data_IF_862745238795
#
_entry.id   IF_862745238795
#
_cell.length_a   1.000
_cell.length_b   1.000
_cell.length_c   1.000
_cell.angle_alpha   90.00
_cell.angle_beta   90.00
_cell.angle_gamma   90.00
#
_symmetry.space_group_name_H-M   'P 1'
#
loop_
_entity.id
_entity.type
_entity.pdbx_description
1 polymer ?
#
# COMPACT_ATOMS: atom_id res chain seq x y z
N UNK A 1 -17.12 -15.28 36.18
CA UNK A 1 -16.93 -15.31 33.98
C UNK A 1 -18.42 -15.71 33.83
N UNK A 2 -18.30 -14.57 32.75
CA UNK A 2 -19.99 -13.73 32.21
C UNK A 2 -19.66 -13.53 30.46
N UNK A 3 -18.51 -14.05 29.79
CA UNK A 3 -18.51 -13.94 28.77
C UNK A 3 -19.58 -14.52 27.61
N UNK A 4 -19.94 -14.13 26.26
CA UNK A 4 -21.07 -14.82 25.51
C UNK A 4 -21.81 -14.56 25.76
N UNK A 5 -22.51 -14.14 26.95
CA UNK A 5 -23.64 -13.93 27.77
C UNK A 5 -24.63 -12.69 26.59
N UNK A 6 -23.82 -11.88 25.41
CA UNK A 6 -24.52 -11.10 25.07
C UNK A 6 -25.41 -9.91 25.90
N UNK A 7 -24.57 -9.32 26.91
CA UNK A 7 -24.86 -8.44 27.88
C UNK A 7 -24.88 -6.93 27.00
N UNK A 8 -25.72 -5.95 27.32
CA UNK A 8 -25.72 -5.00 26.76
C UNK A 8 -25.45 -3.76 27.38
N UNK A 9 -25.51 -3.96 28.68
CA UNK A 9 -25.24 -3.10 30.43
C UNK A 9 -25.31 -3.75 31.08
N UNK A 10 -24.16 -2.95 32.56
CA UNK A 10 -24.30 -3.56 33.88
C UNK A 10 -24.23 -2.51 34.65
N UNK A 11 -25.00 -2.80 35.62
CA UNK A 11 -25.54 -1.55 36.40
C UNK A 11 -24.10 -0.95 37.39
N UNK A 12 -24.27 -0.38 37.74
CA UNK A 12 -23.70 0.70 38.69
C UNK A 12 -23.17 -0.27 39.80
N UNK A 13 -21.97 -0.44 40.74
CA UNK A 13 -22.45 -1.40 42.16
C UNK A 13 -22.46 -2.60 41.58
N UNK A 14 -22.77 -3.64 40.57
CA UNK A 14 -22.97 -4.90 40.58
C UNK A 14 -21.91 -5.97 41.00
N UNK A 15 -20.90 -5.41 41.08
CA UNK A 15 -19.45 -6.13 41.39
C UNK A 15 -19.07 -5.43 42.49
N UNK A 16 -19.81 -4.39 43.28
CA UNK A 16 -19.02 -3.94 44.49
C UNK A 16 -19.10 -4.77 45.91
N UNK A 17 -20.06 -5.47 46.20
CA UNK A 17 -19.56 -6.77 47.16
C UNK A 17 -18.57 -7.38 47.40
N UNK A 18 -18.22 -7.86 45.88
CA UNK A 18 -17.50 -9.46 45.57
C UNK A 18 -15.83 -8.97 45.73
N UNK A 19 -15.46 -8.29 47.23
CA UNK A 19 -14.19 -7.95 47.67
C UNK A 19 -12.92 -9.43 47.16
N UNK A 20 -13.61 -10.56 47.26
CA UNK A 20 -12.56 -11.78 46.93
C UNK A 20 -12.54 -12.22 45.70
N UNK A 21 -12.97 -11.92 44.93
CA UNK A 21 -13.42 -12.01 42.91
C UNK A 21 -11.86 -11.71 42.68
N UNK A 22 -11.61 -12.79 41.97
CA UNK A 22 -9.99 -12.97 41.52
C UNK A 22 -9.65 -12.85 39.76
N UNK A 23 -11.04 -13.02 39.37
CA UNK A 23 -10.91 -13.22 37.61
C UNK A 23 -12.34 -12.77 37.71
N UNK A 24 -12.70 -11.50 36.16
CA UNK A 24 -13.81 -11.22 35.40
C UNK A 24 -13.37 -11.17 34.60
N UNK A 25 -14.35 -12.46 33.62
CA UNK A 25 -14.32 -12.30 32.03
C UNK A 25 -15.44 -11.91 31.89
N UNK A 26 -15.95 -10.58 31.15
CA UNK A 26 -16.92 -9.92 30.36
C UNK A 26 -16.84 -10.01 28.98
N UNK A 27 -15.85 -10.92 28.32
CA UNK A 27 -15.62 -10.55 26.62
C UNK A 27 -16.69 -11.49 25.83
N UNK A 28 -16.46 -11.08 25.04
CA UNK A 28 -17.70 -11.29 24.19
C UNK A 28 -18.85 -10.86 24.05
N UNK A 29 -19.20 -9.79 24.51
CA UNK A 29 -21.03 -9.30 25.04
C UNK A 29 -20.85 -8.31 23.96
N UNK A 30 -21.94 -7.67 24.27
CA UNK A 30 -22.48 -6.14 23.15
C UNK A 30 -22.64 -5.05 24.31
N UNK A 31 -21.46 -4.70 25.40
CA UNK A 31 -21.26 -3.95 26.32
C UNK A 31 -20.72 -2.60 25.01
N UNK A 32 -21.69 -1.18 25.41
CA UNK A 32 -21.29 -0.07 24.37
C UNK A 32 -20.77 0.57 25.58
N UNK A 33 -20.94 0.39 26.78
CA UNK A 33 -20.45 1.80 27.55
C UNK A 33 -19.94 0.79 29.25
N UNK A 34 -19.17 0.68 29.49
CA UNK A 34 -19.07 0.55 31.40
C UNK A 34 -19.00 2.00 32.38
N UNK A 35 -20.03 1.32 33.40
CA UNK A 35 -20.09 2.14 34.34
C UNK A 35 -18.71 2.76 34.86
N UNK A 36 -18.56 3.91 35.54
CA UNK A 36 -17.27 4.48 35.97
C UNK A 36 -16.64 3.97 37.20
N UNK A 37 -17.79 3.38 38.01
CA UNK A 37 -17.50 2.69 39.69
C UNK A 37 -17.91 1.05 39.16
N UNK A 38 -18.08 0.78 37.99
CA UNK A 38 -18.47 -0.52 38.17
C UNK A 38 -17.46 -1.76 38.87
N UNK A 39 -15.82 -1.32 38.74
CA UNK A 39 -14.62 -2.27 39.30
C UNK A 39 -14.75 -1.71 40.71
N UNK A 40 -15.54 -0.85 41.60
CA UNK A 40 -15.30 -0.42 42.67
C UNK A 40 -15.57 -1.69 43.30
N UNK A 41 -14.76 -1.44 44.62
CA UNK A 41 -14.65 -2.74 45.48
C UNK A 41 -14.44 -4.27 44.97
N UNK A 42 -13.46 -4.43 44.17
CA UNK A 42 -12.56 -5.61 43.83
C UNK A 42 -11.33 -5.66 43.72
N UNK A 43 -11.17 -5.49 44.96
CA UNK A 43 -9.96 -5.32 45.93
C UNK A 43 -8.88 -6.35 45.29
N UNK A 44 -9.15 -7.71 45.23
CA UNK A 44 -8.87 -8.81 44.92
C UNK A 44 -8.36 -9.17 43.34
N UNK A 45 -9.36 -8.01 42.85
CA UNK A 45 -9.07 -8.85 41.11
C UNK A 45 -7.69 -8.74 40.66
N UNK A 46 -7.41 -10.16 39.94
CA UNK A 46 -6.15 -10.40 39.24
C UNK A 46 -5.76 -10.27 37.82
N UNK A 47 -7.20 -10.83 37.55
CA UNK A 47 -7.67 -10.81 35.71
C UNK A 47 -8.64 -10.24 35.11
N UNK A 48 -8.87 -9.13 34.50
CA UNK A 48 -9.88 -8.52 34.01
C UNK A 48 -9.66 -9.06 32.61
N UNK A 49 -11.28 -9.23 31.52
CA UNK A 49 -11.17 -9.55 30.52
C UNK A 49 -12.50 -8.46 29.81
N UNK A 50 -12.32 -7.23 29.14
CA UNK A 50 -13.28 -7.13 28.63
C UNK A 50 -13.59 -7.00 26.77
N UNK A 51 -12.34 -7.60 26.51
CA UNK A 51 -12.27 -7.35 24.86
C UNK A 51 -13.26 -8.27 24.33
N UNK A 52 -13.44 -7.79 22.99
CA UNK A 52 -14.72 -8.00 21.85
C UNK A 52 -15.73 -7.62 22.69
N UNK A 53 -15.95 -6.13 22.82
CA UNK A 53 -17.23 -5.61 23.51
C UNK A 53 -17.23 -4.17 21.97
N UNK A 54 -18.12 -3.86 22.04
CA UNK A 54 -18.27 -3.04 21.15
C UNK A 54 -18.28 -1.33 21.97
N UNK A 55 -17.20 -1.09 22.95
CA UNK A 55 -17.02 0.06 23.81
C UNK A 55 -16.44 0.91 22.70
N UNK A 56 -17.48 2.30 22.89
CA UNK A 56 -16.93 3.79 22.41
C UNK A 56 -15.72 4.45 23.28
N UNK A 57 -16.29 4.11 24.57
CA UNK A 57 -14.70 5.14 25.48
C UNK A 57 -14.47 4.39 26.79
N UNK A 58 -13.69 4.46 27.79
CA UNK A 58 -13.21 4.33 28.15
C UNK A 58 -13.16 5.27 29.45
N UNK A 59 -14.02 5.30 30.55
CA UNK A 59 -13.74 6.51 31.53
C UNK A 59 -12.70 6.81 32.10
N UNK A 60 -11.91 7.70 32.41
CA UNK A 60 -11.10 8.31 33.05
C UNK A 60 -10.94 7.62 34.41
N UNK A 61 -9.67 7.03 34.78
CA UNK A 61 -9.51 5.92 35.82
C UNK A 61 -10.33 4.95 35.65
N UNK A 62 -10.70 4.24 34.87
CA UNK A 62 -11.94 3.25 34.90
C UNK A 62 -11.17 2.03 35.49
N UNK A 63 -10.39 1.84 35.72
CA UNK A 63 -9.10 0.60 36.34
C UNK A 63 -8.24 1.16 37.75
N UNK A 64 -8.92 2.59 38.17
CA UNK A 64 -7.87 2.94 39.66
C UNK A 64 -7.99 2.24 40.10
N UNK A 65 -9.38 1.29 40.62
CA UNK A 65 -10.01 0.97 41.83
C UNK A 65 -9.45 -1.04 42.03
N UNK A 66 -8.81 -1.17 40.75
CA UNK A 66 -8.12 -2.73 40.56
C UNK A 66 -6.06 -2.39 41.30
N UNK A 67 -6.05 -2.59 42.10
CA UNK A 67 -4.47 -1.91 42.67
C UNK A 67 -3.42 -3.72 42.53
N UNK A 68 -4.18 -4.72 42.81
CA UNK A 68 -3.85 -6.16 42.46
C UNK A 68 -3.87 -6.87 40.72
N UNK A 69 -4.31 -6.05 39.73
CA UNK A 69 -4.45 -6.55 38.54
C UNK A 69 -3.33 -6.54 37.89
N UNK A 70 -3.36 -8.03 37.82
CA UNK A 70 -1.89 -8.57 36.91
C UNK A 70 -2.31 -9.02 35.79
N UNK A 71 -3.49 -9.11 34.77
CA UNK A 71 -3.59 -9.58 33.30
C UNK A 71 -5.14 -8.38 33.02
N UNK A 72 -4.40 -7.71 32.13
CA UNK A 72 -6.17 -7.09 31.53
C UNK A 72 -5.70 -7.38 29.98
N UNK A 73 -6.99 -7.57 29.66
CA UNK A 73 -7.50 -7.73 28.42
C UNK A 73 -8.50 -6.90 27.28
N UNK A 74 -7.70 -6.14 26.42
CA UNK A 74 -8.87 -5.09 25.20
C UNK A 74 -8.75 -5.22 24.30
N UNK A 75 -8.49 -6.83 23.53
CA UNK A 75 -8.54 -7.41 22.57
C UNK A 75 -9.95 -6.89 21.70
N UNK A 76 -9.50 -6.73 20.58
CA UNK A 76 -10.76 -6.35 19.48
C UNK A 76 -11.86 -5.15 19.92
N UNK A 77 -11.08 -4.09 20.96
CA UNK A 77 -11.80 -3.05 21.35
C UNK A 77 -10.78 -1.71 20.31
N UNK A 78 -11.85 -0.88 19.91
CA UNK A 78 -11.34 0.02 19.10
C UNK A 78 -11.54 1.40 19.63
N UNK A 79 -10.89 1.90 20.83
CA UNK A 79 -10.58 3.10 21.47
C UNK A 79 -9.75 3.70 21.15
N UNK A 80 -10.92 5.16 20.32
CA UNK A 80 -9.77 6.16 20.29
C UNK A 80 -9.07 6.92 21.33
N UNK A 81 -9.49 7.14 22.54
CA UNK A 81 -8.69 7.43 23.43
C UNK A 81 -8.01 7.32 24.92
N UNK A 82 -6.97 6.07 23.92
CA UNK A 82 -6.12 5.50 25.05
C UNK A 82 -5.39 6.16 25.13
N UNK A 83 -4.44 6.48 26.56
CA UNK A 83 -3.32 7.44 26.73
C UNK A 83 -2.58 7.15 28.18
N UNK A 84 -1.40 7.11 28.24
CA UNK A 84 -0.52 6.48 29.29
C UNK A 84 -1.17 6.73 30.48
N UNK A 85 -1.70 7.85 31.10
CA UNK A 85 -2.43 8.23 32.04
C UNK A 85 -3.54 6.81 32.35
N UNK A 86 -3.82 6.19 31.37
CA UNK A 86 -5.39 5.06 31.73
C UNK A 86 -4.65 4.15 32.28
N UNK A 87 -3.46 3.53 32.40
CA UNK A 87 -2.69 2.80 33.04
C UNK A 87 -1.84 2.47 34.06
N UNK A 88 -1.54 4.26 34.75
CA UNK A 88 -0.13 4.57 35.57
C UNK A 88 -0.75 4.08 36.88
N UNK A 89 -1.36 3.94 36.91
CA UNK A 89 -2.12 2.92 38.41
C UNK A 89 -1.79 1.69 38.38
N UNK A 90 -1.97 1.09 37.73
CA UNK A 90 -1.89 -0.45 37.24
C UNK A 90 -0.21 -0.79 37.90
N UNK A 91 -0.03 -0.98 38.51
CA UNK A 91 2.02 -1.00 39.10
C UNK A 91 2.02 -2.35 39.11
N UNK A 92 1.02 -3.64 39.30
CA UNK A 92 1.13 -4.93 39.48
C UNK A 92 1.01 -5.47 38.11
N UNK A 93 0.47 -4.70 37.21
CA UNK A 93 0.52 -5.18 35.58
C UNK A 93 1.04 -5.56 35.16
N UNK A 94 1.26 -7.11 34.93
CA UNK A 94 2.13 -7.76 34.29
C UNK A 94 2.18 -8.66 32.43
N UNK A 95 0.61 -8.20 32.25
CA UNK A 95 0.15 -8.87 31.03
C UNK A 95 -1.12 -8.07 30.12
N UNK A 96 -0.88 -7.24 29.04
CA UNK A 96 -1.44 -6.53 28.94
C UNK A 96 -2.23 -6.52 27.20
N UNK A 97 -3.33 -7.40 26.38
CA UNK A 97 -3.74 -7.56 25.36
C UNK A 97 -4.75 -6.35 24.97
N UNK A 98 -3.83 -5.48 23.83
CA UNK A 98 -4.72 -4.40 23.02
C UNK A 98 -4.97 -4.94 21.64
N UNK A 99 -5.85 -4.40 20.87
CA UNK A 99 -6.09 -4.61 19.40
C UNK A 99 -4.98 -4.17 18.66
N UNK A 100 -4.25 -3.02 18.61
CA UNK A 100 -2.87 -2.56 18.31
C UNK A 100 -2.12 -2.87 19.00
N UNK A 101 -0.92 -3.01 18.29
CA UNK A 101 0.54 -3.32 19.29
C UNK A 101 1.54 -2.20 19.32
N UNK A 102 0.93 -1.03 18.39
CA UNK A 102 1.28 0.63 18.93
C UNK A 102 1.10 0.99 20.57
N UNK A 103 -0.32 0.50 20.98
CA UNK A 103 -0.39 0.84 22.07
C UNK A 103 0.32 0.43 22.94
N UNK A 104 1.39 -0.46 23.13
CA UNK A 104 2.09 -1.08 23.55
C UNK A 104 3.28 0.15 24.16
N UNK A 105 2.87 1.18 23.19
CA UNK A 105 4.03 2.53 23.59
C UNK A 105 3.43 3.04 24.97
N UNK A 106 2.33 2.85 25.28
CA UNK A 106 1.37 3.59 26.53
C UNK A 106 1.40 3.26 27.48
N UNK A 107 2.28 1.74 27.74
CA UNK A 107 2.43 1.15 29.13
C UNK A 107 3.92 0.24 29.06
N UNK A 108 5.11 0.50 28.76
CA UNK A 108 6.13 0.65 28.82
C UNK A 108 6.71 -0.19 30.30
N UNK A 109 6.22 0.04 31.04
CA UNK A 109 6.47 -0.91 32.47
C UNK A 109 5.87 -1.93 32.63
N UNK A 110 5.15 -2.41 31.60
CA UNK A 110 4.32 -3.94 31.85
C UNK A 110 5.50 -4.60 30.85
N UNK A 111 5.30 -5.91 31.48
CA UNK A 111 6.23 -6.76 31.29
C UNK A 111 5.96 -7.66 30.19
N UNK A 112 4.75 -7.94 29.61
CA UNK A 112 4.12 -8.81 28.59
C UNK A 112 3.18 -8.17 27.65
N UNK A 113 3.16 -6.92 27.03
CA UNK A 113 2.37 -6.71 26.18
C UNK A 113 2.10 -7.40 24.63
N UNK A 114 0.75 -7.44 24.03
CA UNK A 114 0.41 -8.45 23.08
C UNK A 114 -0.64 -6.96 22.09
N UNK A 115 -0.79 -7.14 20.83
CA UNK A 115 0.38 -8.28 20.07
C UNK A 115 2.00 -7.83 19.79
N UNK A 116 2.71 -8.34 19.63
CA UNK A 116 4.24 -7.61 19.38
C UNK A 116 4.43 -7.20 17.90
N UNK A 117 3.22 -7.02 16.81
CA UNK A 117 3.35 -7.33 15.61
C UNK A 117 2.07 -6.77 14.77
N UNK A 118 2.12 -6.48 13.86
CA UNK A 118 1.42 -6.19 13.02
C UNK A 118 1.25 -6.87 12.05
N UNK A 119 2.21 -7.67 11.72
CA UNK A 119 2.57 -8.79 10.34
C UNK A 119 3.57 -7.66 9.72
N UNK A 120 3.28 -6.29 9.42
CA UNK A 120 4.21 -5.68 9.15
C UNK A 120 5.83 -5.25 9.89
N UNK A 121 5.13 -4.93 10.36
CA UNK A 121 6.37 -3.97 11.58
C UNK A 121 6.46 -5.06 12.79
N UNK A 122 7.57 -4.81 13.68
CA UNK A 122 7.66 -5.43 15.24
C UNK A 122 7.96 -4.40 15.96
N UNK A 123 7.66 -4.80 17.15
CA UNK A 123 8.86 -3.84 18.24
C UNK A 123 9.75 -3.38 18.31
N UNK A 124 11.11 -3.95 17.54
CA UNK A 124 12.33 -3.28 17.10
C UNK A 124 12.32 -2.97 15.88
N UNK A 125 11.70 -3.17 14.45
CA UNK A 125 11.87 -2.68 13.68
C UNK A 125 10.52 -2.02 12.87
N UNK A 126 10.26 -1.51 12.00
CA UNK A 126 9.26 -1.02 10.80
C UNK A 126 9.19 -1.64 10.36
N UNK A 127 9.77 -2.19 9.36
CA UNK A 127 9.84 -3.98 8.48
C UNK A 127 10.46 -5.18 9.07
N UNK A 128 9.23 -6.00 9.71
CA UNK A 128 9.99 -6.93 11.19
C UNK A 128 11.06 -7.92 10.15
N UNK A 129 10.78 -8.36 8.97
CA UNK A 129 11.65 -9.69 8.16
C UNK A 129 12.69 -9.00 7.60
N UNK A 130 13.63 -9.15 7.71
CA UNK A 130 15.16 -9.31 7.34
C UNK A 130 15.02 -9.16 5.90
N UNK A 131 14.50 -9.89 4.89
CA UNK A 131 14.61 -10.14 3.74
C UNK A 131 13.61 -8.84 2.77
N UNK A 132 12.72 -8.57 3.55
CA UNK A 132 12.13 -7.51 3.36
C UNK A 132 12.95 -5.79 3.72
N UNK A 133 13.26 -5.87 4.35
CA UNK A 133 14.64 -5.20 4.86
C UNK A 133 16.19 -4.46 3.71
N UNK A 134 16.09 -6.26 3.54
CA UNK A 134 17.36 -5.81 2.21
C UNK A 134 16.52 -5.70 0.90
N UNK A 135 15.47 -6.24 0.37
CA UNK A 135 15.14 -5.97 -0.63
C UNK A 135 14.69 -4.69 -0.90
N UNK A 136 13.55 -3.63 -0.16
CA UNK A 136 13.49 -2.20 0.10
C UNK A 136 14.67 -1.55 -0.42
N UNK A 137 15.68 -1.76 0.07
CA UNK A 137 17.05 -0.94 -0.92
C UNK A 137 17.51 -1.41 -2.00
N UNK A 138 17.58 -2.68 -2.50
CA UNK A 138 17.77 -3.23 -3.16
C UNK A 138 16.63 -2.85 -4.75
N UNK A 139 15.49 -2.65 -4.38
CA UNK A 139 14.32 -2.44 -5.11
C UNK A 139 13.80 -0.98 -5.47
N UNK A 140 14.23 0.27 -4.50
CA UNK A 140 14.42 1.76 -4.47
C UNK A 140 15.62 1.71 -5.57
N UNK A 141 16.88 1.48 -5.27
CA UNK A 141 17.85 1.71 -6.12
C UNK A 141 17.48 1.00 -7.65
N UNK A 142 17.03 -0.12 -7.50
CA UNK A 142 16.76 -0.49 -9.21
C UNK A 142 15.85 0.53 -9.74
N UNK A 143 14.90 0.49 -9.26
CA UNK A 143 13.22 1.32 -9.88
C UNK A 143 14.44 2.78 -9.93
N UNK A 144 14.87 3.69 -9.19
CA UNK A 144 15.45 5.16 -8.86
C UNK A 144 16.64 5.26 -10.28
N UNK A 145 17.58 4.54 -10.37
CA UNK A 145 18.74 4.75 -11.51
C UNK A 145 18.29 3.56 -12.41
N UNK A 146 17.15 2.45 -12.50
CA UNK A 146 16.90 2.32 -14.29
C UNK A 146 16.38 3.07 -15.00
N UNK A 147 15.10 3.98 -14.18
CA UNK A 147 14.23 4.78 -15.16
C UNK A 147 15.05 6.09 -15.24
N UNK A 148 15.76 6.78 -14.11
CA UNK A 148 16.54 7.54 -14.41
C UNK A 148 17.93 7.23 -15.51
N UNK A 149 18.49 6.24 -15.75
CA UNK A 149 19.02 6.12 -17.00
C UNK A 149 18.57 5.87 -18.31
N UNK A 150 17.56 5.47 -18.38
CA UNK A 150 16.33 5.41 -19.47
C UNK A 150 15.66 6.60 -19.62
N UNK A 151 15.76 7.45 -18.91
CA UNK A 151 15.46 9.06 -19.31
C UNK A 151 16.75 9.65 -19.88
N UNK A 152 17.75 9.74 -19.25
CA UNK A 152 18.75 10.10 -19.92
C UNK A 152 19.60 9.71 -20.94
N UNK A 153 19.37 8.58 -21.26
CA UNK A 153 20.07 7.73 -22.20
C UNK A 153 18.71 8.09 -23.80
N UNK A 154 17.45 8.02 -23.41
CA UNK A 154 16.46 8.09 -24.33
C UNK A 154 16.22 9.91 -24.86
N UNK A 155 17.32 10.81 -23.89
CA UNK A 155 17.25 12.15 -24.12
C UNK A 155 19.06 12.38 -24.74
N UNK A 156 19.59 12.05 -24.56
CA UNK A 156 21.34 11.82 -25.41
C UNK A 156 21.46 11.40 -26.44
N UNK A 157 20.48 10.44 -26.99
CA UNK A 157 20.41 9.97 -28.32
C UNK A 157 19.23 10.26 -29.58
N UNK A 158 19.10 11.50 -28.99
CA UNK A 158 17.79 12.70 -29.89
C UNK A 158 17.82 12.33 -31.15
N UNK A 159 17.32 11.77 -31.89
CA UNK A 159 16.83 11.49 -33.01
C UNK A 159 15.48 11.30 -33.24
N UNK A 160 14.90 12.58 -32.94
CA UNK A 160 13.08 12.93 -33.10
C UNK A 160 12.55 12.44 -31.59
N UNK A 161 11.51 13.43 -31.33
CA UNK A 161 10.72 13.69 -29.98
C UNK A 161 9.58 12.97 -30.49
N UNK A 162 9.52 11.59 -30.29
CA UNK A 162 7.96 10.66 -31.19
C UNK A 162 7.61 10.79 -29.81
N UNK A 163 5.91 10.64 -30.05
CA UNK A 163 4.85 10.93 -29.29
C UNK A 163 5.52 9.92 -27.99
N UNK A 164 5.13 8.73 -28.37
CA UNK A 164 5.75 7.46 -27.71
C UNK A 164 7.52 7.24 -27.36
N UNK A 165 7.47 7.99 -27.80
CA UNK A 165 9.65 8.51 -26.54
C UNK A 165 9.04 9.26 -25.62
N UNK A 166 8.36 10.22 -25.57
CA UNK A 166 7.56 11.51 -24.73
C UNK A 166 6.83 10.30 -23.61
N UNK A 167 6.14 9.64 -24.08
CA UNK A 167 5.22 8.81 -22.99
C UNK A 167 6.22 7.34 -22.30
N UNK A 168 7.28 7.19 -22.96
CA UNK A 168 8.10 6.44 -22.10
C UNK A 168 8.87 7.17 -20.81
N UNK A 169 8.87 8.31 -21.33
CA UNK A 169 9.84 9.14 -20.47
C UNK A 169 8.98 9.60 -19.01
N UNK A 170 7.63 9.95 -19.53
CA UNK A 170 5.91 10.31 -18.54
C UNK A 170 6.51 9.14 -17.39
N UNK A 171 6.52 8.19 -18.02
CA UNK A 171 6.27 6.45 -17.40
C UNK A 171 7.42 6.47 -16.79
N UNK A 172 8.65 6.47 -17.28
CA UNK A 172 9.93 6.14 -15.68
C UNK A 172 10.20 7.41 -15.23
N UNK A 173 9.11 8.44 -14.99
CA UNK A 173 9.38 9.63 -13.98
C UNK A 173 8.45 9.08 -13.18
N UNK A 174 6.89 8.51 -13.35
CA UNK A 174 5.59 7.95 -12.66
C UNK A 174 6.57 6.85 -11.52
N UNK A 175 7.11 5.32 -12.41
CA UNK A 175 7.86 4.84 -12.03
C UNK A 175 9.33 4.87 -11.06
N UNK A 176 9.91 5.95 -11.43
CA UNK A 176 11.05 6.75 -10.30
C UNK A 176 10.30 7.37 -8.74
N UNK A 177 8.99 8.04 -8.90
CA UNK A 177 8.55 7.96 -7.94
C UNK A 177 8.16 6.74 -6.88
N UNK A 178 7.81 5.35 -7.30
CA UNK A 178 7.86 4.30 -6.18
C UNK A 178 9.05 3.97 -5.74
N UNK A 179 10.27 4.40 -6.48
CA UNK A 179 11.65 4.21 -6.24
C UNK A 179 12.32 4.97 -5.05
N UNK A 180 11.62 6.72 -5.00
CA UNK A 180 11.74 7.57 -3.79
C UNK A 180 11.12 6.97 -2.89
N UNK A 181 10.02 6.85 -2.79
CA UNK A 181 8.92 6.12 -1.58
C UNK A 181 9.83 4.71 -1.09
N UNK A 182 10.29 4.37 -1.46
CA UNK A 182 10.88 3.05 -1.16
C UNK A 182 11.93 3.41 -0.47
N UNK A 183 12.92 4.44 -0.80
CA UNK A 183 13.95 5.24 -0.48
C UNK A 183 13.35 5.99 1.39
N UNK A 184 12.59 6.35 1.39
CA UNK A 184 11.65 7.29 2.68
C UNK A 184 11.13 6.01 3.69
N UNK A 185 10.78 4.47 3.23
CA UNK A 185 10.35 3.65 3.69
C UNK A 185 11.79 3.03 4.18
N UNK A 186 13.18 2.84 3.92
CA UNK A 186 13.84 2.03 3.99
C UNK A 186 15.23 2.78 5.08
N UNK A 187 14.86 4.20 4.81
CA UNK A 187 15.75 5.28 5.85
C UNK A 187 14.84 5.43 7.28
N UNK A 188 13.79 5.09 6.89
CA UNK A 188 12.88 5.67 8.73
C UNK A 188 12.70 3.95 9.33
N UNK A 189 13.68 3.28 8.49
CA UNK A 189 13.12 1.55 9.03
C UNK A 189 14.92 1.45 9.50
N UNK A 190 15.23 2.40 9.04
CA UNK A 190 17.18 2.28 9.46
C UNK A 190 17.15 3.29 11.01
N UNK A 191 16.28 4.36 10.83
CA UNK A 191 16.15 5.36 11.91
C UNK A 191 15.35 5.14 13.19
N UNK A 192 14.48 4.07 13.04
CA UNK A 192 13.70 3.56 14.18
C UNK A 192 14.10 1.94 14.61
N UNK A 193 15.75 1.51 13.97
CA UNK A 193 15.83 0.17 14.06
C UNK A 193 16.17 -0.21 15.78
N UNK A 194 15.57 -1.11 16.36
CA UNK A 194 15.57 -1.44 17.60
C UNK A 194 14.74 -1.42 18.78
N UNK A 195 13.83 0.35 18.24
CA UNK A 195 12.73 0.69 19.12
C UNK A 195 11.64 1.34 18.48
N UNK A 196 11.50 0.40 17.46
CA UNK A 196 10.14 1.04 16.39
C UNK A 196 8.75 1.23 17.63
N UNK A 197 8.92 0.83 18.04
CA UNK A 197 7.20 0.63 18.63
C UNK A 197 6.93 1.74 19.62
N UNK A 198 7.98 2.62 20.10
CA UNK A 198 8.07 3.89 20.83
C UNK A 198 7.95 5.10 19.94
N UNK A 199 8.14 4.78 18.50
CA UNK A 199 8.12 5.85 17.44
C UNK A 199 6.97 5.47 16.36
N UNK A 200 6.28 4.07 16.44
CA UNK A 200 5.27 3.63 15.32
C UNK A 200 3.87 5.07 15.42
N UNK A 201 3.55 5.21 16.39
CA UNK A 201 2.58 5.97 16.53
C UNK A 201 2.57 7.48 15.85
N UNK A 202 3.89 7.99 16.22
CA UNK A 202 4.58 9.33 16.07
C UNK A 202 4.69 9.05 14.25
N UNK A 203 5.30 8.23 13.59
CA UNK A 203 5.24 8.05 12.42
C UNK A 203 4.09 7.77 11.65
N UNK A 204 3.56 6.88 11.94
CA UNK A 204 2.00 6.78 11.08
C UNK A 204 1.07 8.25 11.12
N UNK A 205 1.13 9.16 12.13
CA UNK A 205 0.95 10.33 12.41
C UNK A 205 1.03 11.40 12.06
N UNK A 206 2.45 11.03 11.02
CA UNK A 206 3.25 12.31 10.56
C UNK A 206 3.09 12.21 9.08
N UNK A 207 3.57 13.96 8.73
CA UNK A 207 3.59 14.18 7.81
C UNK A 207 4.52 13.49 6.34
N UNK A 208 5.64 13.40 7.10
CA UNK A 208 6.24 12.08 5.81
C UNK A 208 5.58 10.92 5.78
N UNK A 209 5.28 10.35 6.51
CA UNK A 209 4.46 8.99 6.49
C UNK A 209 3.27 9.59 5.42
N UNK A 210 2.78 10.11 5.58
CA UNK A 210 1.07 10.65 4.80
C UNK A 210 1.59 11.52 3.36
N UNK A 211 3.22 11.92 2.95
CA UNK A 211 3.38 12.45 1.97
C UNK A 211 4.45 10.73 1.16
N UNK A 212 4.62 9.93 2.15
CA UNK A 212 5.39 8.95 0.88
C UNK A 212 3.95 8.51 0.45
N UNK A 213 3.13 8.27 1.38
CA UNK A 213 1.90 7.05 0.75
C UNK A 213 1.11 8.06 -0.35
N UNK A 214 0.75 9.04 -0.40
CA UNK A 214 0.62 10.04 -1.15
C UNK A 214 1.00 9.53 -2.87
N UNK A 215 2.70 9.61 -2.52
CA UNK A 215 3.88 9.78 -3.53
C UNK A 215 3.89 8.50 -3.95
N UNK A 216 3.76 7.21 -2.97
CA UNK A 216 3.18 5.51 -3.89
C UNK A 216 2.04 4.96 -4.89
N UNK A 217 0.89 6.38 -4.52
CA UNK A 217 -0.54 5.69 -4.98
C UNK A 217 -0.09 6.90 -6.28
N UNK A 218 0.44 8.00 -6.49
CA UNK A 218 0.83 8.97 -7.67
C UNK A 218 1.26 8.10 -8.48
N UNK A 219 2.59 7.54 -8.03
CA UNK A 219 3.43 6.87 -8.94
C UNK A 219 2.49 5.66 -9.75
N UNK A 220 1.57 4.93 -8.62
CA UNK A 220 0.94 3.48 -8.99
C UNK A 220 0.23 3.78 -9.81
N UNK A 221 -0.92 4.73 -9.35
CA UNK A 221 -2.11 5.44 -10.54
C UNK A 221 -1.92 5.61 -11.91
N UNK A 222 -0.90 6.74 -12.02
CA UNK A 222 -0.78 7.40 -13.00
C UNK A 222 0.47 6.23 -14.18
N UNK A 223 1.34 4.98 -13.34
CA UNK A 223 2.08 4.29 -14.20
C UNK A 223 0.78 3.32 -14.89
N UNK A 224 -0.37 2.65 -14.37
CA UNK A 224 -1.49 2.11 -14.84
C UNK A 224 -1.98 3.17 -16.06
N UNK A 225 -2.84 4.48 -15.96
CA UNK A 225 -3.12 5.25 -16.70
C UNK A 225 -2.37 5.45 -17.56
N UNK A 226 -0.90 5.71 -17.52
CA UNK A 226 0.09 6.08 -18.32
C UNK A 226 0.04 4.75 -19.84
N UNK A 227 0.19 3.41 -18.96
CA UNK A 227 0.32 1.83 -19.36
C UNK A 227 -0.95 2.06 -20.20
N UNK A 228 -2.51 1.94 -20.00
CA UNK A 228 -3.63 2.49 -20.68
C UNK A 228 -3.15 3.10 -22.02
N UNK A 229 -3.16 4.70 -21.39
CA UNK A 229 -2.39 5.54 -22.73
C UNK A 229 -1.59 4.83 -24.10
N UNK A 230 -1.11 4.40 -23.59
CA UNK A 230 0.49 3.52 -24.61
C UNK A 230 -0.05 2.81 -25.43
N UNK A 231 -1.23 1.61 -24.50
CA UNK A 231 -1.61 0.76 -25.50
C UNK A 231 -2.88 1.53 -26.68
N UNK A 232 -3.80 2.50 -26.20
CA UNK A 232 -4.80 2.99 -27.10
C UNK A 232 -4.00 3.87 -28.09
N UNK A 233 -2.71 4.54 -27.89
CA UNK A 233 -1.92 5.24 -28.35
C UNK A 233 -1.75 4.11 -29.79
N UNK A 234 -0.99 2.32 -29.88
CA UNK A 234 -0.72 1.80 -30.51
C UNK A 234 -2.07 1.15 -31.61
N UNK A 235 -2.86 1.09 -30.49
CA UNK A 235 -3.79 0.57 -30.87
C UNK A 235 -4.80 1.72 -32.35
N UNK A 236 -5.20 2.72 -31.85
CA UNK A 236 -6.09 3.65 -32.51
C UNK A 236 -4.73 3.23 -33.79
N UNK A 237 -3.33 3.45 -34.06
CA UNK A 237 -1.88 3.78 -34.92
C UNK A 237 -2.30 2.66 -35.76
N UNK A 238 -2.09 1.42 -35.15
CA UNK A 238 -2.31 -0.18 -36.07
C UNK A 238 -3.96 -0.45 -36.39
N UNK A 239 -4.72 -0.24 -35.91
CA UNK A 239 -6.32 -0.25 -36.14
C UNK A 239 -6.83 0.89 -37.42
N UNK A 240 -6.21 2.18 -37.11
CA UNK A 240 -7.11 3.11 -38.04
C UNK A 240 -5.86 3.93 -38.43
N UNK A 241 -5.24 3.43 -39.77
CA UNK A 241 -3.69 4.03 -39.80
C UNK A 241 -3.87 5.28 -40.63
N UNK A 242 -5.09 5.53 -41.23
CA UNK A 242 -5.25 6.96 -42.12
C UNK A 242 -5.82 8.00 -41.36
N UNK A 243 -6.03 7.90 -40.06
CA UNK A 243 -6.49 9.10 -38.87
C UNK A 243 -5.91 10.31 -38.96
N UNK A 244 -6.18 11.64 -39.31
CA UNK A 244 -4.97 12.99 -39.42
C UNK A 244 -3.95 13.29 -38.36
N UNK A 245 -2.80 12.85 -38.80
CA UNK A 245 -1.51 12.47 -38.06
C UNK A 245 -1.16 14.13 -37.51
N UNK A 246 -1.26 15.37 -38.12
CA UNK A 246 -0.69 16.56 -37.69
C UNK A 246 -0.27 16.91 -36.50
N UNK A 247 -1.53 16.96 -35.75
CA UNK A 247 -1.99 17.47 -34.32
C UNK A 247 -1.69 16.41 -33.04
N UNK A 248 -0.74 15.50 -33.44
CA UNK A 248 -0.73 14.05 -32.32
C UNK A 248 0.41 15.14 -30.93
N UNK A 249 1.34 15.30 -31.51
CA UNK A 249 2.66 15.90 -30.49
C UNK A 249 1.61 16.35 -29.58
N UNK A 250 0.90 17.48 -29.65
CA UNK A 250 0.41 18.42 -28.77
C UNK A 250 -0.62 17.70 -28.11
N UNK A 251 -1.32 16.87 -28.87
CA UNK A 251 -2.47 16.17 -28.04
C UNK A 251 -1.82 14.92 -27.60
N UNK A 252 -0.77 14.22 -27.45
CA UNK A 252 -0.34 13.40 -26.69
C UNK A 252 0.73 14.53 -25.21
N UNK A 253 1.02 15.51 -25.29
CA UNK A 253 1.56 16.02 -24.25
C UNK A 253 0.61 16.71 -23.19
N UNK A 254 -1.08 17.40 -23.78
CA UNK A 254 -1.84 17.39 -23.11
C UNK A 254 -2.69 16.09 -22.40
N UNK A 255 -2.73 14.64 -23.19
CA UNK A 255 -3.29 14.01 -22.40
C UNK A 255 -2.04 13.38 -21.20
N UNK A 256 -1.18 13.28 -21.41
CA UNK A 256 -0.22 13.35 -20.18
C UNK A 256 -0.35 13.98 -19.01
N UNK A 257 -0.47 15.54 -19.15
CA UNK A 257 -0.04 16.27 -18.70
C UNK A 257 -2.00 16.24 -17.81
N UNK A 258 -2.95 15.71 -18.40
CA UNK A 258 -4.62 15.32 -18.06
C UNK A 258 -4.19 14.38 -16.83
N UNK A 259 -3.33 13.36 -17.29
CA UNK A 259 -3.10 11.76 -16.71
C UNK A 259 -2.53 12.37 -15.16
N UNK A 260 -1.30 13.24 -15.45
CA UNK A 260 -0.60 13.71 -14.23
C UNK A 260 -1.69 14.25 -13.00
N UNK A 261 -2.01 15.61 -13.71
CA UNK A 261 -3.09 15.90 -12.77
C UNK A 261 -4.22 14.99 -12.28
N UNK A 262 -4.80 14.13 -12.99
CA UNK A 262 -5.69 13.04 -12.51
C UNK A 262 -5.06 12.48 -11.58
N UNK A 263 -3.91 12.06 -11.55
CA UNK A 263 -3.26 11.17 -10.65
C UNK A 263 -2.97 12.04 -9.32
N UNK A 264 -2.36 13.39 -9.34
CA UNK A 264 -2.64 14.42 -8.12
C UNK A 264 -3.34 14.18 -7.78
N UNK A 265 -4.40 14.59 -8.57
CA UNK A 265 -6.01 14.45 -7.31
C UNK A 265 -5.92 13.31 -6.95
N UNK A 266 -6.41 12.48 -7.24
CA UNK A 266 -6.04 11.43 -6.84
C UNK A 266 -5.60 11.02 -5.52
N UNK A 267 -4.31 11.11 -5.44
CA UNK A 267 -3.00 10.68 -4.08
C UNK A 267 -3.53 12.12 -3.14
N UNK A 268 -3.63 13.25 -3.34
CA UNK A 268 -3.61 14.51 -2.91
C UNK A 268 -5.16 14.43 -1.93
N UNK A 269 -6.21 14.49 -2.99
CA UNK A 269 -7.37 14.47 -2.12
C UNK A 269 -7.83 13.56 -0.66
N UNK A 270 -7.43 12.95 -0.31
CA UNK A 270 -7.31 12.44 1.29
C UNK A 270 -6.25 12.93 2.05
N UNK A 271 -5.30 13.78 1.71
CA UNK A 271 -4.51 14.21 2.57
C UNK A 271 -5.07 15.93 2.80
N UNK A 272 -5.87 16.69 2.20
CA UNK A 272 -6.66 17.70 2.06
C UNK A 272 -7.89 17.85 3.05
N UNK A 273 -8.65 16.56 2.84
CA UNK A 273 -10.26 16.23 3.45
C UNK A 273 -9.86 15.50 4.72
N UNK A 274 -9.10 15.91 5.51
CA UNK A 274 -8.82 15.01 6.85
C UNK A 274 -10.18 14.36 7.60
N UNK A 275 -11.21 15.42 7.37
CA UNK A 275 -12.64 15.11 7.91
C UNK A 275 -13.72 13.92 7.48
N UNK A 276 -12.78 13.53 6.04
CA UNK A 276 -13.99 12.93 5.48
C UNK A 276 -12.98 11.47 5.26
N UNK A 277 -11.62 11.62 5.50
CA UNK A 277 -10.95 10.22 5.17
C UNK A 277 -9.92 9.69 6.34
N UNK A 278 -9.88 11.26 7.16
CA UNK A 278 -9.20 10.33 8.53
C UNK A 278 -7.38 10.42 8.44
N UNK A 279 -6.65 9.91 9.13
CA UNK A 279 -5.36 9.18 8.60
C UNK A 279 -5.39 8.31 7.53
N UNK A 280 -5.63 8.73 6.22
CA UNK A 280 -5.72 7.95 5.40
C UNK A 280 -4.93 6.66 4.70
N UNK A 281 -3.47 7.66 5.06
CA UNK A 281 -2.21 7.21 4.24
C UNK A 281 -1.33 6.01 5.58
N UNK A 282 -1.50 7.33 6.85
CA UNK A 282 -1.09 6.76 8.00
C UNK A 282 -2.00 5.58 9.15
N UNK A 283 -2.29 4.87 8.21
CA UNK A 283 -2.93 3.56 9.04
C UNK A 283 -1.75 2.31 9.50
N UNK A 284 -0.66 2.34 8.49
CA UNK A 284 0.07 1.07 8.85
C UNK A 284 1.60 1.80 8.56
N UNK A 285 2.56 1.12 9.47
CA UNK A 285 3.83 1.29 9.01
C UNK A 285 4.80 1.83 7.79
N UNK A 286 4.02 1.08 6.64
CA UNK A 286 4.22 1.63 5.48
C UNK A 286 3.60 2.52 4.62
N UNK A 287 3.04 2.86 5.13
CA UNK A 287 2.31 4.56 4.29
C UNK A 287 1.05 3.85 3.12
N UNK A 288 1.01 2.89 3.28
CA UNK A 288 -0.12 2.79 1.57
C UNK A 288 -1.26 1.96 2.46
N UNK A 289 -2.43 2.71 1.60
CA UNK A 289 -3.36 2.54 2.08
C UNK A 289 -4.31 0.95 1.35
N UNK A 290 -4.29 0.11 1.39
CA UNK A 290 -4.33 -1.08 0.69
C UNK A 290 -5.55 -1.92 1.49
N UNK A 291 -5.33 -2.44 2.19
CA UNK A 291 -5.65 -3.12 3.60
C UNK A 291 -7.20 -1.82 4.27
N UNK A 292 -8.51 -3.00 4.22
CA UNK A 292 -9.29 -1.98 5.21
C UNK A 292 -9.91 -2.40 6.08
N UNK A 293 -9.75 -1.70 7.08
CA UNK A 293 -10.20 -2.42 8.78
C UNK A 293 -11.82 -2.69 8.66
N UNK A 294 -12.27 -3.00 9.56
CA UNK A 294 -13.85 -3.04 9.74
C UNK A 294 -14.60 -1.48 10.60
N UNK A 295 -13.56 -0.82 11.22
CA UNK A 295 -13.65 0.44 11.83
C UNK A 295 -13.20 1.69 10.82
N UNK A 296 -12.62 1.30 9.63
CA UNK A 296 -12.96 2.78 8.88
C UNK A 296 -13.66 2.72 8.14
N UNK A 297 -13.69 4.55 8.03
CA UNK A 297 -14.98 5.45 7.79
C UNK A 297 -15.25 4.77 6.40
N UNK A 298 -16.52 5.00 5.91
CA UNK A 298 -16.76 4.48 4.81
C UNK A 298 -16.50 5.06 3.56
N UNK A 299 -16.18 6.33 3.78
CA UNK A 299 -15.39 7.15 2.84
C UNK A 299 -14.70 6.46 2.38
N UNK A 300 -13.18 6.44 3.11
CA UNK A 300 -12.30 6.01 2.83
C UNK A 300 -12.35 4.48 2.31
N UNK A 301 -13.16 3.76 2.78
CA UNK A 301 -12.86 2.51 2.43
C UNK A 301 -13.54 2.46 0.82
N UNK A 302 -14.53 2.89 0.35
CA UNK A 302 -14.87 3.34 -0.98
C UNK A 302 -13.98 3.62 -1.84
N UNK A 303 -13.29 4.90 -1.39
CA UNK A 303 -12.15 5.75 -2.27
C UNK A 303 -10.98 4.53 -2.92
N UNK A 304 -10.81 4.19 -2.10
CA UNK A 304 -9.43 2.76 -1.68
C UNK A 304 -9.92 2.01 -2.54
N UNK A 305 -11.17 1.25 -2.49
CA UNK A 305 -11.72 0.44 -3.57
C UNK A 305 -12.03 1.05 -4.77
N UNK A 306 -12.20 2.37 -5.19
CA UNK A 306 -11.97 3.21 -6.39
C UNK A 306 -11.23 3.22 -7.19
N UNK A 307 -9.76 3.42 -6.23
CA UNK A 307 -8.67 3.29 -6.79
C UNK A 307 -8.45 1.94 -7.31
N UNK A 308 -8.26 1.25 -6.59
CA UNK A 308 -7.30 -0.30 -6.28
C UNK A 308 -7.82 -1.00 -7.01
N UNK A 309 -9.75 -1.32 -7.39
CA UNK A 309 -9.74 -2.12 -7.66
C UNK A 309 -10.66 -1.66 -9.06
N UNK A 310 -11.42 -0.74 -8.85
CA UNK A 310 -12.24 0.27 -9.95
C UNK A 310 -11.47 0.47 -11.15
N UNK A 311 -11.09 1.67 -10.81
CA UNK A 311 -10.10 2.14 -11.97
C UNK A 311 -8.86 1.44 -12.74
N UNK A 312 -8.36 0.50 -12.05
CA UNK A 312 -7.28 -0.07 -12.83
C UNK A 312 -7.84 -1.78 -13.05
N UNK A 313 -9.48 -2.09 -12.79
CA UNK A 313 -10.19 -3.06 -13.44
C UNK A 313 -10.49 -2.41 -14.61
N UNK A 314 -11.16 -0.93 -14.83
CA UNK A 314 -11.38 -0.63 -16.09
C UNK A 314 -10.03 -0.31 -16.65
N UNK A 315 -9.19 -0.23 -16.59
CA UNK A 315 -8.14 0.21 -16.92
C UNK A 315 -7.60 -1.50 -18.01
N UNK A 316 -7.46 -2.54 -17.06
CA UNK A 316 -7.20 -3.66 -17.81
C UNK A 316 -8.39 -3.90 -18.71
N UNK A 317 -9.35 -3.80 -18.40
CA UNK A 317 -10.61 -4.51 -19.74
C UNK A 317 -10.04 -3.69 -20.70
N UNK A 318 -9.89 -2.23 -21.23
CA UNK A 318 -9.79 -1.71 -22.01
C UNK A 318 -8.70 -1.33 -22.55
N UNK A 319 -7.48 -2.49 -21.61
CA UNK A 319 -6.02 -2.99 -22.41
C UNK A 319 -6.21 -3.92 -23.17
N UNK A 320 -6.93 -5.25 -22.30
CA UNK A 320 -6.79 -6.50 -23.15
C UNK A 320 -7.69 -6.66 -24.24
N UNK A 321 -9.36 -5.51 -24.23
CA UNK A 321 -10.29 -4.74 -25.26
C UNK A 321 -8.95 -4.70 -26.62
N UNK A 322 -8.39 -3.79 -26.26
CA UNK A 322 -7.39 -3.15 -27.52
C UNK A 322 -6.38 -3.94 -28.21
N UNK A 323 -5.49 -4.75 -27.60
CA UNK A 323 -4.45 -5.91 -27.56
C UNK A 323 -5.47 -6.82 -28.56
N UNK A 324 -6.61 -7.70 -27.83
CA UNK A 324 -7.30 -8.73 -28.73
C UNK A 324 -7.84 -7.91 -30.22
N UNK A 325 -8.29 -6.73 -30.31
CA UNK A 325 -8.32 -6.14 -31.43
C UNK A 325 -7.19 -5.63 -32.31
N UNK A 326 -6.12 -5.13 -31.78
CA UNK A 326 -4.79 -5.34 -32.03
C UNK A 326 -4.03 -6.14 -33.02
N UNK A 327 -4.18 -7.27 -32.30
CA UNK A 327 -3.43 -8.82 -32.68
C UNK A 327 -4.30 -9.04 -33.68
N UNK A 328 -5.96 -9.63 -33.66
CA UNK A 328 -6.52 -9.59 -34.98
C UNK A 328 -6.23 -9.00 -35.83
N UNK A 329 -6.10 -7.54 -35.62
CA UNK A 329 -6.36 -6.78 -37.36
C UNK A 329 -5.17 -7.11 -37.69
N UNK A 330 -3.39 -7.55 -37.03
CA UNK A 330 -2.54 -7.95 -37.56
C UNK A 330 -2.66 -9.40 -38.14
N UNK A 331 -3.18 -10.55 -37.91
CA UNK A 331 -3.40 -11.64 -38.09
C UNK A 331 -4.36 -11.81 -39.48
N UNK A 332 -5.56 -10.66 -39.67
CA UNK A 332 -6.23 -10.54 -40.86
C UNK A 332 -5.31 -9.88 -41.73
N UNK A 333 -4.76 -8.59 -41.41
CA UNK A 333 -3.58 -8.12 -42.50
C UNK A 333 -2.30 -9.31 -43.36
N UNK A 334 -2.32 -9.76 -42.01
CA UNK A 334 -0.60 -10.71 -42.54
C UNK A 334 -1.39 -11.89 -43.29
N UNK A 335 -2.55 -12.03 -43.14
CA UNK A 335 -3.58 -13.36 -44.76
C UNK A 335 -4.04 -12.59 -45.50
N UNK A 336 -3.78 -11.48 -45.80
CA UNK A 336 -4.00 -10.51 -46.94
C UNK A 336 -3.08 -10.42 -47.36
N UNK A 337 -1.98 -9.81 -47.28
CA UNK A 337 -0.91 -9.48 -47.80
C UNK A 337 0.54 -10.29 -47.94
N UNK A 338 0.79 -10.23 -48.69
CA UNK A 338 2.46 -11.15 -49.25
C UNK A 338 3.93 -10.93 -49.29
N UNK A 339 3.32 -9.39 -48.65
CA UNK A 339 5.08 -8.60 -48.05
C UNK A 339 5.09 -9.03 -46.54
N UNK A 340 5.89 -10.09 -46.84
CA UNK A 340 6.90 -10.29 -45.27
C UNK A 340 7.29 -9.51 -44.27
N UNK A 341 7.96 -8.55 -44.91
CA UNK A 341 8.69 -7.57 -44.08
C UNK A 341 8.10 -6.36 -43.22
N UNK A 342 7.24 -5.66 -43.96
CA UNK A 342 6.71 -4.78 -43.10
C UNK A 342 5.59 -5.16 -41.71
N UNK A 343 4.93 -6.37 -42.28
CA UNK A 343 4.12 -6.87 -40.72
C UNK A 343 4.54 -7.09 -40.20
N UNK A 344 6.02 -7.71 -40.53
CA UNK A 344 7.08 -8.59 -39.37
C UNK A 344 7.27 -7.33 -38.61
N UNK A 345 7.47 -6.57 -38.57
CA UNK A 345 8.72 -5.34 -37.79
C UNK A 345 7.29 -4.89 -36.94
N UNK A 346 6.11 -4.56 -37.38
CA UNK A 346 4.70 -4.21 -36.73
C UNK A 346 4.35 -5.02 -35.64
N UNK A 347 4.40 -6.54 -35.63
CA UNK A 347 4.29 -7.37 -35.13
C UNK A 347 5.03 -7.58 -34.19
N UNK A 348 6.41 -7.42 -34.01
CA UNK A 348 7.57 -7.72 -33.39
C UNK A 348 7.37 -6.40 -32.27
N UNK A 349 6.94 -4.88 -32.97
CA UNK A 349 6.87 -3.77 -31.97
C UNK A 349 5.35 -4.49 -31.07
N UNK A 350 4.18 -5.00 -31.86
CA UNK A 350 3.47 -5.02 -30.82
C UNK A 350 3.27 -6.04 -29.72
N UNK A 351 4.50 -7.35 -30.10
CA UNK A 351 4.56 -8.41 -29.12
C UNK A 351 5.86 -7.54 -27.56
N UNK A 352 6.33 -6.65 -28.13
CA UNK A 352 6.99 -6.59 -27.39
C UNK A 352 6.11 -5.77 -26.01
N UNK A 353 4.98 -4.72 -26.45
CA UNK A 353 3.83 -4.29 -25.46
C UNK A 353 3.19 -5.19 -24.57
N UNK A 354 2.77 -5.98 -25.38
CA UNK A 354 2.19 -7.25 -24.82
C UNK A 354 2.80 -8.22 -23.58
N UNK A 355 4.18 -7.80 -23.50
CA UNK A 355 5.13 -8.69 -22.72
C UNK A 355 4.98 -7.55 -21.77
N UNK A 356 5.16 -6.16 -21.73
CA UNK A 356 4.89 -4.59 -20.56
C UNK A 356 4.14 -4.82 -20.33
N UNK A 357 2.54 -4.74 -20.66
CA UNK A 357 1.35 -4.96 -20.61
C UNK A 357 1.24 -6.30 -19.65
N UNK A 358 1.25 -7.70 -19.98
CA UNK A 358 1.43 -8.52 -19.12
C UNK A 358 1.99 -8.96 -18.23
N UNK A 359 3.30 -8.29 -17.82
CA UNK A 359 4.18 -8.45 -16.29
C UNK A 359 3.43 -7.32 -15.50
N UNK A 360 2.52 -6.51 -16.29
CA UNK A 360 2.21 -5.28 -15.33
C UNK A 360 0.71 -6.01 -14.38
N UNK A 361 -0.38 -6.23 -15.21
CA UNK A 361 -1.36 -7.30 -15.54
C UNK A 361 -0.81 -8.28 -14.14
N UNK A 362 -0.22 -9.22 -14.45
CA UNK A 362 0.35 -10.10 -13.15
C UNK A 362 0.42 -9.78 -11.64
N UNK A 363 1.02 -8.81 -11.75
CA UNK A 363 1.74 -7.72 -10.72
C UNK A 363 -0.12 -7.51 -9.70
N UNK A 364 -0.75 -6.98 -10.82
CA UNK A 364 -1.69 -6.63 -10.00
C UNK A 364 -3.18 -7.44 -9.73
N UNK A 365 -2.34 -9.12 -10.31
CA UNK A 365 -3.44 -9.91 -9.74
C UNK A 365 -3.46 -10.14 -8.15
N UNK A 366 -2.57 -10.28 -7.42
CA UNK A 366 -2.28 -10.25 -6.20
C UNK A 366 -3.60 -9.11 -4.97
N UNK A 367 -3.16 -7.55 -5.62
CA UNK A 367 -3.44 -6.60 -5.46
C UNK A 367 -4.74 -6.69 -5.19
N UNK A 368 -5.32 -6.91 -6.42
CA UNK A 368 -6.80 -7.07 -6.57
C UNK A 368 -7.93 -8.17 -5.69
N UNK A 369 -7.01 -9.26 -5.37
CA UNK A 369 -7.36 -10.40 -5.00
C UNK A 369 -7.31 -9.90 -3.16
N UNK A 370 -6.26 -9.31 -2.68
CA UNK A 370 -6.07 -8.68 -1.33
C UNK A 370 -7.27 -7.38 -1.07
N UNK A 371 -7.89 -7.01 -2.12
CA UNK A 371 -8.48 -5.84 -2.34
C UNK A 371 -10.24 -6.49 -2.02
N UNK A 372 -10.29 -7.32 -2.72
CA UNK A 372 -11.57 -7.98 -3.11
C UNK A 372 -11.95 -8.90 -1.26
N UNK A 373 -10.62 -9.48 -0.86
CA UNK A 373 -10.73 -10.42 0.27
C UNK A 373 -11.25 -9.79 1.48
N UNK A 374 -10.17 -7.79 1.38
CA UNK A 374 -10.56 -6.76 2.55
C UNK A 374 -12.00 -6.84 2.65
N UNK A 375 -12.16 -6.48 1.22
CA UNK A 375 -14.02 -6.18 0.84
C UNK A 375 -14.91 -6.80 1.70
N UNK A 376 -14.90 -8.34 1.21
CA UNK A 376 -15.15 -9.64 2.01
C UNK A 376 -15.04 -9.76 3.55
N UNK A 377 -14.23 -8.95 4.27
CA UNK A 377 -14.02 -9.11 5.78
C UNK A 377 -13.33 -10.13 5.85
N UNK A 378 -12.35 -10.49 5.49
CA UNK A 378 -11.66 -12.09 5.03
C UNK A 378 -10.59 -11.10 6.22
N UNK A 379 -9.93 -11.97 7.35
CA UNK A 379 -8.95 -11.34 7.80
C UNK A 379 -7.64 -12.08 7.21
N UNK A 380 -7.05 -11.06 7.13
CA UNK A 380 -5.49 -10.82 5.66
C UNK A 380 -4.45 -10.40 6.97
N UNK A 381 -3.55 -11.76 6.70
CA UNK A 381 -2.12 -11.71 7.45
C UNK A 381 -1.14 -10.49 6.92
N UNK A 382 -0.91 -9.63 7.92
CA UNK A 382 -0.40 -8.36 8.13
C UNK A 382 1.03 -8.67 6.78
N UNK A 383 1.64 -9.73 6.74
CA UNK A 383 2.89 -10.07 6.20
C UNK A 383 2.32 -10.32 4.69
N UNK A 384 1.46 -10.63 4.33
CA UNK A 384 1.27 -10.86 2.55
C UNK A 384 0.93 -9.45 2.35
N UNK A 385 0.48 -8.31 3.30
CA UNK A 385 0.23 -6.93 2.91
C UNK A 385 1.54 -6.74 2.81
N UNK A 386 2.80 -6.80 3.63
CA UNK A 386 3.78 -6.28 3.53
C UNK A 386 5.00 -6.95 2.28
N UNK A 387 4.29 -7.93 1.76
CA UNK A 387 5.00 -8.64 0.27
C UNK A 387 4.90 -7.92 -0.87
N UNK A 388 3.49 -7.24 -0.94
CA UNK A 388 3.06 -6.87 -1.79
C UNK A 388 3.17 -5.51 -1.87
N UNK A 389 3.20 -4.56 -0.91
CA UNK A 389 3.70 -3.39 -0.95
C UNK A 389 5.49 -2.99 -0.76
N UNK A 390 5.76 -4.28 -0.19
CA UNK A 390 7.31 -3.64 -0.62
C UNK A 390 8.03 -4.72 -1.83
N UNK A 391 7.44 -5.64 -2.24
CA UNK A 391 7.98 -6.18 -3.14
C UNK A 391 7.31 -6.96 -4.63
N UNK A 392 6.25 -6.82 -4.68
CA UNK A 392 5.15 -7.16 -5.76
C UNK A 392 4.72 -5.64 -6.87
N UNK A 393 4.56 -4.65 -5.75
CA UNK A 393 4.20 -3.18 -6.54
C UNK A 393 5.13 -2.49 -6.82
N UNK A 394 6.55 -2.77 -6.37
CA UNK A 394 7.17 -2.13 -6.79
C UNK A 394 7.90 -2.68 -8.11
N UNK A 395 7.73 -4.13 -7.80
CA UNK A 395 8.77 -5.19 -9.32
C UNK A 395 8.69 -4.16 -10.83
N UNK A 396 7.49 -4.57 -11.22
CA UNK A 396 7.10 -3.68 -11.99
C UNK A 396 7.48 -2.36 -12.45
N UNK A 397 7.59 -1.35 -11.70
CA UNK A 397 8.70 0.29 -11.98
C UNK A 397 9.84 -0.37 -11.87
N UNK A 398 10.91 -1.37 -11.09
CA UNK A 398 11.88 -2.08 -11.68
C UNK A 398 11.98 -3.15 -12.69
N UNK A 399 11.09 -3.45 -13.03
CA UNK A 399 11.22 -4.37 -14.66
C UNK A 399 11.17 -3.27 -16.32
N UNK A 400 10.31 -2.96 -15.55
CA UNK A 400 9.96 -1.56 -17.11
C UNK A 400 10.81 -1.26 -17.57
N UNK A 401 12.00 -0.34 -16.89
CA UNK A 401 13.56 0.07 -17.73
C UNK A 401 13.89 -1.11 -18.54
N UNK A 402 13.77 -2.56 -18.22
CA UNK A 402 14.71 -3.47 -18.69
C UNK A 402 13.77 -4.25 -20.18
N UNK A 403 12.67 -3.91 -19.97
CA UNK A 403 11.82 -4.13 -21.13
C UNK A 403 11.78 -3.23 -22.18
N UNK A 404 11.95 -1.92 -21.55
CA UNK A 404 11.73 -0.60 -22.48
C UNK A 404 13.22 -0.34 -23.64
N UNK A 405 14.50 -1.28 -23.09
CA UNK A 405 15.76 -0.78 -23.17
C UNK A 405 16.28 -1.77 -24.18
N UNK A 406 16.06 -3.45 -23.36
CA UNK A 406 16.73 -4.64 -23.87
C UNK A 406 15.93 -4.84 -24.89
N UNK A 407 15.08 -4.31 -25.02
CA UNK A 407 14.28 -5.01 -26.22
C UNK A 407 14.02 -4.24 -27.61
N UNK A 408 15.01 -2.63 -27.67
CA UNK A 408 15.13 -2.00 -28.75
C UNK A 408 16.44 -2.35 -29.68
N UNK A 409 16.49 -2.77 -30.75
CA UNK A 409 17.42 -3.21 -31.77
C UNK A 409 18.63 -1.87 -31.80
N UNK A 410 18.26 -0.71 -31.84
CA UNK A 410 19.54 0.30 -32.06
C UNK A 410 20.53 0.19 -30.78
N UNK A 411 19.73 -0.09 -29.54
CA UNK A 411 20.03 0.18 -28.76
C UNK A 411 21.42 -1.26 -28.11
N UNK A 412 20.59 -2.61 -28.77
CA UNK A 412 21.75 -3.34 -28.48
C UNK A 412 23.12 -3.85 -29.69
N UNK A 413 22.87 -2.98 -30.57
CA UNK A 413 23.94 -2.53 -31.94
C UNK A 413 24.73 -1.27 -31.12
N UNK A 414 24.26 -0.36 -30.56
CA UNK A 414 25.29 0.62 -30.06
C UNK A 414 25.92 -0.01 -28.81
N UNK A 415 25.17 -0.45 -27.94
CA UNK A 415 26.06 -0.83 -26.53
C UNK A 415 26.99 -1.68 -26.91
N UNK A 416 26.56 -2.82 -27.84
CA UNK A 416 27.77 -3.30 -28.26
C UNK A 416 29.33 -2.03 -29.26
N UNK A 417 28.50 -1.36 -29.85
CA UNK A 417 29.28 -0.25 -30.03
C UNK A 417 30.42 0.15 -29.41
N UNK A 418 29.60 0.69 -28.20
CA UNK A 418 30.43 1.09 -26.98
C UNK A 418 31.81 0.14 -26.33
N UNK A 419 30.70 -0.79 -26.09
CA UNK A 419 31.99 -2.28 -25.30
C UNK A 419 32.48 -2.79 -26.73
N UNK A 420 32.69 -2.49 -27.73
CA UNK A 420 33.74 -3.01 -28.78
C UNK A 420 35.00 -1.61 -29.18
N UNK A 421 34.23 -0.28 -29.00
CA UNK A 421 35.34 0.50 -28.56
C UNK A 421 36.08 0.84 -27.15
N UNK A 422 35.68 -0.19 -26.37
CA UNK A 422 36.39 -0.21 -25.32
C UNK A 422 37.59 -1.83 -25.11
N UNK A 423 37.51 -2.26 -25.93
CA UNK A 423 38.33 -3.41 -26.38
C UNK A 423 39.90 -2.93 -27.38
N UNK A 424 40.64 -2.91 -26.18
CA UNK A 424 42.12 -2.92 -27.09
C UNK A 424 42.30 -3.95 -28.04
N UNK A 425 42.38 -3.82 -29.10
CA UNK A 425 42.63 -4.74 -30.26
C UNK A 425 43.90 -5.37 -29.60
N UNK A 426 44.07 -6.69 -29.65
CA UNK A 426 45.26 -7.33 -29.36
C UNK A 426 45.85 -8.40 -30.01
#
# INVERSE_FOLDING_TARGET
ILCRNKLRWIQDGTFSRLSRLVELDLSSNSLAQLPAALFDGLAQLQQLNISYNPLAELSPGQFESLPHLRSLSLEGLEIPNIHNLTFHKLTHLSHIYFKRFQYCSYVPHVRSCKPNTDGISSFENLLANIILRVSVWVIACLTCFGNLLVICLRSCLGTESSPHTTAIKSLCCADGLMGIYLFVIGAFDLQYSGEYNKHAQGWMGSLPCQLAGSLATLSSEVSVLLLTYMTLEKYCSIVFPFSHHRAVKKRTVSVLAAIWLLGFSLSVVPLCCKETFGNYYGRNGVCFPLQSELGERPSARGYSATIYLGLNLAAFITIVFAYSSMFYSIHVTASKTAGRGVCSREVTVAKRFFFIVLTDALCWIPIFLLKLLSLLQVEIPGTVTSWVVIFILPINSALNPLLYTLTTAPFRERVRGCLRAQRPEL
#
